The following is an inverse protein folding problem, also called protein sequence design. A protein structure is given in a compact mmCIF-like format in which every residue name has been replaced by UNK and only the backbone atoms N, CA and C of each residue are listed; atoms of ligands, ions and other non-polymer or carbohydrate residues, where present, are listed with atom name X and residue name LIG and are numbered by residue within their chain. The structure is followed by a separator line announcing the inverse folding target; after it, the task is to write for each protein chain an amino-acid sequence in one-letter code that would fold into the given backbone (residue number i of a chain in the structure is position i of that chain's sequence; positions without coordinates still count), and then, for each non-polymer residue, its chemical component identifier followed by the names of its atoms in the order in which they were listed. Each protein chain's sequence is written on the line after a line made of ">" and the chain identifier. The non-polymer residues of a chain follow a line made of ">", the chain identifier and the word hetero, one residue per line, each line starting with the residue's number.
data_IF_837527203974
#
_entry.id   IF_837527203974
#
_cell.length_a   1.000
_cell.length_b   1.000
_cell.length_c   1.000
_cell.angle_alpha   90.00
_cell.angle_beta   90.00
_cell.angle_gamma   90.00
#
_symmetry.space_group_name_H-M   'P 1'
#
loop_
_entity.id
_entity.type
_entity.pdbx_description
1 polymer ?
#
# COMPACT_ATOMS: atom_id res chain seq x y z
N UNK A 1 19.55 -24.43 -2.41
CA UNK A 1 21.00 -25.11 -2.17
C UNK A 1 21.84 -24.06 -1.22
N UNK A 2 21.21 -22.46 -1.39
CA UNK A 2 22.22 -21.67 -0.56
C UNK A 2 21.35 -21.01 0.99
N UNK A 3 20.26 -22.06 1.07
CA UNK A 3 19.37 -22.14 2.30
C UNK A 3 20.47 -22.57 3.58
N UNK A 4 21.05 -23.06 3.52
CA UNK A 4 22.00 -23.74 4.96
C UNK A 4 23.02 -22.66 5.49
N UNK A 5 23.64 -22.14 4.54
CA UNK A 5 24.31 -20.45 4.03
C UNK A 5 24.19 -19.84 4.77
N UNK A 6 22.67 -19.18 4.55
CA UNK A 6 21.93 -18.18 4.87
C UNK A 6 21.11 -18.59 5.92
N UNK A 7 21.25 -19.91 6.72
CA UNK A 7 20.52 -19.70 8.11
C UNK A 7 21.25 -20.00 9.15
N UNK A 8 23.08 -20.02 8.74
CA UNK A 8 24.15 -19.81 9.26
C UNK A 8 24.36 -18.70 9.62
N UNK A 9 24.13 -17.93 8.50
CA UNK A 9 24.63 -16.26 8.79
C UNK A 9 23.46 -15.97 9.45
N UNK A 10 22.44 -15.92 9.55
CA UNK A 10 21.57 -15.46 10.43
C UNK A 10 21.34 -15.80 11.71
N UNK A 11 22.13 -17.26 11.88
CA UNK A 11 21.96 -17.70 13.81
C UNK A 11 23.03 -16.66 14.20
N UNK A 12 23.83 -16.86 13.27
CA UNK A 12 25.48 -16.35 13.91
C UNK A 12 25.22 -14.64 14.04
N UNK A 13 24.59 -13.95 13.72
CA UNK A 13 24.28 -12.48 13.44
C UNK A 13 22.87 -11.81 14.32
N UNK A 14 22.37 -13.26 14.96
CA UNK A 14 21.15 -13.08 15.82
C UNK A 14 21.26 -11.20 16.32
N UNK A 15 20.50 -10.61 16.17
CA UNK A 15 20.20 -9.54 16.39
C UNK A 15 18.55 -8.60 17.40
N UNK A 16 17.93 -8.05 18.04
CA UNK A 16 17.44 -7.77 18.45
C UNK A 16 16.74 -6.37 17.82
N UNK A 17 17.80 -5.50 17.12
CA UNK A 17 17.57 -4.91 16.85
C UNK A 17 16.33 -4.35 15.89
N UNK A 18 15.53 -3.90 15.52
CA UNK A 18 14.15 -3.29 14.95
C UNK A 18 14.44 -2.24 14.14
N UNK A 19 14.89 -2.82 13.01
CA UNK A 19 15.42 -1.71 11.26
C UNK A 19 14.29 -1.27 11.00
N UNK A 20 14.39 0.30 11.31
CA UNK A 20 14.43 1.09 10.49
C UNK A 20 14.19 1.52 8.87
N UNK A 21 14.99 0.25 8.10
CA UNK A 21 15.32 0.14 7.25
C UNK A 21 14.26 0.02 6.16
N UNK A 22 14.20 0.39 5.17
CA UNK A 22 13.11 -0.12 3.64
C UNK A 22 13.96 -0.44 2.85
N UNK A 23 12.94 -1.75 2.78
CA UNK A 23 13.80 -1.89 1.61
C UNK A 23 13.80 -1.19 -0.16
N UNK A 24 14.68 -1.18 -0.92
CA UNK A 24 13.93 -0.57 -2.29
C UNK A 24 14.28 -1.17 -3.04
N UNK A 25 15.53 -1.82 -3.58
CA UNK A 25 15.66 -2.41 -5.02
C UNK A 25 16.73 -3.70 -4.91
N UNK A 26 16.47 -4.78 -5.78
CA UNK A 26 17.64 -5.61 -5.80
C UNK A 26 18.30 -5.61 -7.22
N UNK A 27 19.86 -5.05 -7.12
CA UNK A 27 20.52 -5.70 -8.44
C UNK A 27 20.95 -7.58 -8.81
N UNK A 28 20.68 -8.29 -8.92
CA UNK A 28 21.37 -9.41 -9.21
C UNK A 28 22.23 -9.48 -10.40
N UNK A 29 23.69 -9.26 -9.97
CA UNK A 29 25.15 -9.24 -11.19
C UNK A 29 24.91 -10.73 -11.23
N UNK A 30 25.18 -11.62 -10.76
CA UNK A 30 25.34 -13.06 -11.26
C UNK A 30 24.43 -14.00 -10.49
N UNK A 31 25.14 -15.40 -10.76
CA UNK A 31 24.55 -16.55 -9.91
C UNK A 31 24.29 -16.47 -8.53
N UNK A 32 25.66 -15.35 -7.98
CA UNK A 32 25.62 -15.71 -6.19
C UNK A 32 25.65 -14.23 -5.64
N UNK A 33 26.10 -13.06 -6.44
CA UNK A 33 26.04 -11.78 -6.00
C UNK A 33 24.92 -11.01 -6.25
N UNK A 34 24.36 -10.34 -5.34
CA UNK A 34 23.41 -9.63 -5.06
C UNK A 34 23.62 -7.81 -4.67
N UNK A 35 23.56 -6.83 -5.36
CA UNK A 35 23.32 -6.19 -4.85
C UNK A 35 21.82 -5.29 -4.34
N UNK A 36 21.70 -5.12 -3.15
CA UNK A 36 20.79 -4.40 -2.57
C UNK A 36 20.78 -3.13 -2.12
N UNK A 37 19.91 -1.96 -2.33
CA UNK A 37 19.09 -0.59 -2.21
C UNK A 37 18.00 -0.63 -1.26
N UNK A 38 18.61 -0.34 -0.38
CA UNK A 38 17.97 0.05 1.34
C UNK A 38 17.55 1.50 1.45
N UNK A 39 16.70 2.48 1.92
CA UNK A 39 16.93 3.90 2.72
C UNK A 39 16.15 3.77 4.09
N UNK A 40 16.80 4.76 4.52
CA UNK A 40 15.91 5.40 6.00
C UNK A 40 15.83 6.92 5.65
N UNK A 41 14.83 7.51 6.16
CA UNK A 41 14.68 8.91 6.81
C UNK A 41 14.86 9.32 8.07
N UNK A 42 15.80 10.27 8.04
CA UNK A 42 15.93 11.02 9.02
C UNK A 42 15.43 11.81 9.95
N UNK A 43 15.81 12.24 11.31
CA UNK A 43 14.46 13.02 12.13
C UNK A 43 14.30 14.62 11.26
N UNK A 44 14.82 14.84 10.24
CA UNK A 44 14.33 15.93 9.28
C UNK A 44 13.70 15.65 8.04
N UNK A 45 13.38 14.23 8.23
CA UNK A 45 12.91 13.21 6.98
C UNK A 45 13.85 13.15 5.90
N UNK A 46 14.49 13.73 5.83
CA UNK A 46 15.69 13.38 4.64
C UNK A 46 16.23 12.02 4.36
N UNK A 47 15.83 11.64 3.26
CA UNK A 47 15.97 10.26 2.59
C UNK A 47 17.50 9.85 2.99
N UNK A 48 18.31 8.40 3.34
CA UNK A 48 19.49 8.32 3.18
C UNK A 48 19.29 7.08 2.60
N UNK A 49 20.45 6.73 1.63
CA UNK A 49 20.56 5.56 0.51
C UNK A 49 21.40 4.75 1.11
N UNK A 50 21.29 3.28 1.27
CA UNK A 50 22.14 2.51 1.91
C UNK A 50 21.90 1.22 0.91
N UNK A 51 23.33 0.85 0.60
CA UNK A 51 23.46 -0.04 -0.02
C UNK A 51 24.55 -1.06 0.46
N UNK A 52 23.80 -2.15 -0.06
CA UNK A 52 24.72 -3.48 0.54
C UNK A 52 24.88 -4.71 -0.53
N UNK A 53 25.69 -5.49 -0.31
CA UNK A 53 26.16 -6.65 -1.59
C UNK A 53 26.25 -7.64 -0.66
N UNK A 54 25.85 -8.70 -1.33
CA UNK A 54 25.66 -10.34 -0.86
C UNK A 54 26.45 -11.00 -1.52
N UNK A 55 27.24 -11.60 -1.53
CA UNK A 55 27.95 -13.06 -1.92
C UNK A 55 27.73 -14.13 -1.57
N UNK A 56 26.83 -15.02 -1.66
CA UNK A 56 26.64 -16.85 -2.08
C UNK A 56 27.33 -17.25 -2.28
N UNK A 57 28.77 -17.49 -1.19
CA UNK A 57 30.00 -18.14 -1.69
C UNK A 57 29.73 -19.70 -0.77
N UNK A 58 31.07 -20.32 -0.66
CA UNK A 58 30.79 -21.60 0.76
C UNK A 58 30.18 -20.90 2.05
N UNK A 59 30.69 -19.57 2.33
CA UNK A 59 30.05 -19.17 3.36
C UNK A 59 29.24 -17.44 3.00
N UNK A 60 28.47 -16.42 3.49
CA UNK A 60 27.33 -15.87 3.25
C UNK A 60 28.80 -14.79 3.14
N UNK A 61 28.77 -13.98 2.80
CA UNK A 61 29.76 -11.88 2.61
C UNK A 61 28.71 -11.12 2.39
N UNK A 62 28.73 -10.75 3.57
CA UNK A 62 28.14 -9.49 3.48
C UNK A 62 29.00 -7.81 3.70
N UNK A 63 28.47 -7.11 2.74
CA UNK A 63 29.75 -5.73 2.48
C UNK A 63 28.03 -4.68 2.46
N UNK A 64 28.60 -4.10 3.67
CA UNK A 64 27.04 -2.78 3.58
C UNK A 64 28.55 -1.63 3.31
N UNK A 65 28.54 -0.61 2.27
CA UNK A 65 29.25 0.31 1.69
C UNK A 65 29.06 1.92 2.54
N UNK A 66 27.93 1.73 3.54
CA UNK A 66 28.06 2.89 4.26
C UNK A 66 28.52 2.45 5.95
N UNK A 67 28.74 3.60 6.30
CA UNK A 67 29.19 3.33 7.91
C UNK A 67 28.15 3.63 8.78
N UNK A 68 27.89 2.03 9.10
CA UNK A 68 26.94 2.20 10.03
C UNK A 68 27.54 1.12 10.83
N UNK A 69 26.42 1.16 12.18
CA UNK A 69 26.97 -0.08 14.10
C UNK A 69 26.66 -1.20 13.15
N UNK A 70 27.58 -2.17 13.64
CA UNK A 70 27.11 -3.67 13.82
C UNK A 70 26.26 -4.00 13.92
N UNK A 71 25.19 -3.58 14.85
CA UNK A 71 23.95 -4.05 15.16
C UNK A 71 22.68 -4.47 13.63
N UNK A 72 22.86 -2.52 13.05
CA UNK A 72 21.95 -2.36 11.88
C UNK A 72 22.78 -3.05 10.61
N UNK A 73 24.24 -3.18 9.81
CA UNK A 73 24.35 -3.90 8.91
C UNK A 73 23.75 -5.30 9.35
N UNK A 74 24.15 -6.00 10.29
CA UNK A 74 23.43 -7.47 10.98
C UNK A 74 21.89 -7.50 10.61
N UNK A 75 21.29 -6.29 10.90
CA UNK A 75 19.37 -6.31 10.48
C UNK A 75 19.30 -6.15 9.40
N UNK A 76 20.21 -5.61 8.61
CA UNK A 76 19.71 -5.09 6.91
C UNK A 76 19.97 -6.30 6.32
N UNK A 77 21.45 -6.87 6.48
CA UNK A 77 22.27 -8.27 6.00
C UNK A 77 20.57 -9.50 6.20
N UNK A 78 20.45 -9.68 7.39
CA UNK A 78 19.45 -10.57 7.86
C UNK A 78 17.89 -10.35 6.54
N UNK A 79 17.79 -9.72 6.78
CA UNK A 79 15.96 -8.80 5.99
C UNK A 79 16.78 -9.65 4.44
N UNK A 80 17.49 -8.68 3.42
CA UNK A 80 17.85 -8.95 2.41
C UNK A 80 18.38 -10.53 2.10
N UNK A 81 18.67 -10.48 2.90
CA UNK A 81 18.80 -12.28 2.33
C UNK A 81 17.78 -13.49 3.09
N UNK A 82 17.06 -12.93 4.08
CA UNK A 82 15.35 -13.38 4.08
C UNK A 82 14.83 -13.69 2.38
N UNK A 83 15.33 -11.89 1.79
CA UNK A 83 14.25 -11.74 0.86
C UNK A 83 15.31 -12.55 -0.46
N UNK A 84 16.66 -13.02 -0.55
CA UNK A 84 17.44 -13.96 -1.34
C UNK A 84 17.09 -15.29 -0.98
N UNK A 85 17.03 -15.49 -0.34
CA UNK A 85 15.85 -16.93 -0.29
C UNK A 85 15.19 -17.14 -0.46
N UNK A 86 14.02 -16.01 -0.51
CA UNK A 86 12.91 -15.82 -1.19
C UNK A 86 12.90 -16.44 -3.05
N UNK A 87 14.23 -15.41 -3.54
CA UNK A 87 14.50 -15.42 -5.02
C UNK A 87 15.03 -16.52 -5.37
N UNK A 88 16.10 -17.13 -4.97
CA UNK A 88 16.97 -18.42 -5.01
C UNK A 88 16.45 -19.21 -5.37
N UNK A 89 14.83 -19.76 -4.41
CA UNK A 89 14.11 -21.04 -4.41
C UNK A 89 13.08 -21.04 -5.63
N UNK A 90 13.35 -20.42 -6.41
CA UNK A 90 12.46 -19.99 -7.72
C UNK A 90 13.24 -20.65 -8.84
N UNK A 91 12.52 -20.70 -10.35
CA UNK A 91 13.26 -21.24 -11.36
C UNK A 91 13.73 -19.72 -11.88
N UNK A 92 14.66 -19.28 -12.77
CA UNK A 92 14.47 -18.17 -13.49
C UNK A 92 15.05 -18.83 -14.96
N UNK A 93 14.98 -17.61 -15.69
CA UNK A 93 15.21 -18.25 -17.21
C UNK A 93 15.87 -16.59 -17.70
N UNK A 94 16.34 -15.43 -17.37
CA UNK A 94 16.61 -14.55 -17.38
C UNK A 94 18.23 -14.55 -16.72
N UNK A 95 19.73 -15.04 -17.68
CA UNK A 95 20.73 -14.80 -17.15
C UNK A 95 21.02 -13.38 -16.63
N UNK A 96 21.30 -13.39 -15.26
CA UNK A 96 22.02 -11.83 -14.50
C UNK A 96 22.28 -11.05 -15.70
N UNK A 97 23.46 -11.25 -16.60
CA UNK A 97 24.66 -10.82 -17.50
C UNK A 97 23.59 -10.30 -18.79
N UNK A 98 22.20 -11.30 -18.74
CA UNK A 98 21.58 -10.55 -19.94
C UNK A 98 20.21 -10.23 -19.33
N UNK A 99 20.11 -9.47 -18.34
CA UNK A 99 18.64 -8.20 -17.87
C UNK A 99 18.94 -7.31 -18.67
N UNK A 100 19.94 -6.28 -18.57
CA UNK A 100 19.91 -5.25 -19.41
C UNK A 100 19.82 -5.31 -21.14
N UNK A 101 20.17 -6.72 -21.68
CA UNK A 101 19.77 -6.53 -23.06
C UNK A 101 18.41 -6.82 -23.09
N UNK A 102 17.43 -7.36 -22.30
CA UNK A 102 16.73 -7.90 -21.72
C UNK A 102 15.63 -6.74 -21.56
N UNK A 103 16.01 -5.96 -20.81
CA UNK A 103 14.66 -4.64 -20.39
C UNK A 103 15.03 -3.83 -21.39
N UNK A 104 16.04 -3.64 -22.38
CA UNK A 104 16.28 -2.90 -23.31
C UNK A 104 15.36 -3.02 -24.57
N UNK A 105 15.33 -4.76 -25.13
CA UNK A 105 14.77 -5.11 -25.91
C UNK A 105 13.60 -6.17 -25.61
N UNK A 106 12.38 -5.98 -25.05
CA UNK A 106 11.74 -7.34 -24.34
C UNK A 106 11.71 -8.14 -25.12
N UNK A 107 11.59 -9.59 -25.39
CA UNK A 107 10.80 -10.54 -25.77
C UNK A 107 10.30 -11.29 -24.95
N UNK A 108 8.76 -11.00 -24.52
CA UNK A 108 7.79 -12.05 -24.26
C UNK A 108 7.77 -13.57 -24.43
N UNK A 109 8.45 -14.46 -23.61
CA UNK A 109 8.31 -16.01 -24.38
C UNK A 109 7.74 -16.91 -23.17
N UNK A 110 6.96 -17.96 -23.58
CA UNK A 110 6.32 -19.06 -22.39
C UNK A 110 7.16 -19.36 -21.12
N UNK A 111 8.28 -19.22 -21.70
CA UNK A 111 9.82 -20.09 -21.00
C UNK A 111 9.82 -19.49 -19.73
N UNK A 112 9.62 -17.81 -20.01
CA UNK A 112 10.01 -17.00 -18.24
C UNK A 112 8.85 -17.22 -17.60
N UNK A 113 9.12 -17.08 -16.24
CA UNK A 113 8.71 -17.28 -15.13
C UNK A 113 8.14 -15.66 -14.05
N UNK A 114 7.13 -15.79 -13.08
CA UNK A 114 7.15 -15.39 -12.44
C UNK A 114 8.37 -14.26 -11.49
N UNK A 115 9.17 -14.84 -11.48
CA UNK A 115 10.08 -14.59 -10.84
C UNK A 115 11.31 -14.13 -11.67
N UNK A 116 11.45 -14.40 -13.16
CA UNK A 116 11.98 -13.24 -14.06
C UNK A 116 11.25 -11.79 -14.09
N UNK A 117 9.89 -11.38 -13.71
CA UNK A 117 9.58 -10.58 -13.90
C UNK A 117 10.07 -9.91 -12.59
N UNK A 118 10.11 -10.31 -11.45
CA UNK A 118 10.62 -9.53 -10.58
C UNK A 118 11.73 -9.16 -10.68
N UNK A 119 12.64 -9.84 -11.10
CA UNK A 119 14.16 -9.24 -11.68
C UNK A 119 14.23 -8.58 -12.46
N UNK A 120 12.98 -8.64 -13.03
CA UNK A 120 12.98 -7.24 -14.12
C UNK A 120 12.62 -6.02 -13.31
N UNK A 121 11.35 -5.61 -12.78
CA UNK A 121 11.29 -4.99 -11.71
C UNK A 121 12.40 -4.08 -11.12
N UNK A 122 12.93 -5.31 -10.25
CA UNK A 122 13.66 -4.52 -9.32
C UNK A 122 15.17 -4.41 -9.72
N UNK A 123 15.59 -4.62 -10.81
CA UNK A 123 16.68 -3.86 -11.81
C UNK A 123 16.22 -2.93 -12.29
N UNK A 124 15.53 -2.66 -12.68
CA UNK A 124 14.81 -1.40 -13.64
C UNK A 124 14.71 -0.43 -12.11
N UNK A 125 14.05 -0.45 -10.86
CA UNK A 125 14.33 0.49 -9.87
C UNK A 125 15.41 0.24 -8.98
N UNK A 126 16.40 -0.10 -9.12
CA UNK A 126 18.04 -0.16 -8.84
C UNK A 126 18.66 0.60 -9.86
N UNK A 127 18.42 0.49 -10.72
CA UNK A 127 18.86 1.61 -12.50
C UNK A 127 18.68 2.53 -12.65
N UNK A 128 17.34 2.75 -12.62
CA UNK A 128 16.22 3.76 -12.99
C UNK A 128 15.85 4.51 -11.60
N UNK A 129 15.38 4.27 -10.59
CA UNK A 129 15.01 4.63 -9.49
C UNK A 129 13.29 3.76 -9.33
N UNK A 130 12.75 4.53 -8.35
CA UNK A 130 11.72 4.12 -7.75
C UNK A 130 10.78 5.74 -8.33
N UNK A 131 10.48 5.69 -9.76
CA UNK A 131 9.58 6.77 -10.67
C UNK A 131 8.51 6.50 -11.43
N UNK A 132 7.53 7.18 -12.18
CA UNK A 132 6.12 6.38 -12.67
C UNK A 132 7.31 6.19 -14.16
N UNK A 133 8.29 7.15 -14.55
CA UNK A 133 8.77 6.19 -15.74
C UNK A 133 9.55 4.98 -15.40
N UNK A 134 9.89 4.66 -14.77
CA UNK A 134 10.45 3.54 -14.14
C UNK A 134 9.14 2.32 -14.42
N UNK A 135 7.91 2.74 -13.41
CA UNK A 135 7.15 1.90 -13.32
C UNK A 135 6.75 1.61 -14.77
N UNK A 136 6.33 2.63 -15.52
CA UNK A 136 6.02 2.25 -17.04
C UNK A 136 6.88 1.36 -17.73
N UNK A 137 8.02 1.62 -17.88
CA UNK A 137 8.87 0.79 -18.61
C UNK A 137 8.78 -0.47 -17.72
N UNK A 138 8.30 -1.02 -16.23
CA UNK A 138 8.14 -2.38 -15.83
C UNK A 138 7.06 -2.48 -16.97
N UNK A 139 5.45 -1.97 -16.67
CA UNK A 139 4.48 -2.99 -16.77
C UNK A 139 3.85 -2.95 -18.12
N UNK A 140 4.97 -2.43 -19.03
CA UNK A 140 5.14 -2.71 -20.49
C UNK A 140 5.63 -3.21 -20.88
N UNK A 141 6.38 -4.72 -20.46
CA UNK A 141 6.90 -5.78 -20.07
C UNK A 141 5.79 -6.39 -19.40
N UNK A 142 5.63 -6.67 -18.20
CA UNK A 142 4.67 -7.84 -17.28
C UNK A 142 3.71 -7.07 -18.12
N UNK A 143 2.79 -6.72 -18.95
CA UNK A 143 1.28 -6.95 -18.71
C UNK A 143 1.15 -7.75 -20.22
N UNK A 144 2.20 -7.83 -21.25
CA UNK A 144 2.70 -8.30 -22.11
C UNK A 144 2.91 -9.90 -21.57
N UNK A 145 3.34 -10.33 -20.52
CA UNK A 145 3.81 -11.40 -20.07
C UNK A 145 2.52 -11.97 -19.33
N UNK A 146 2.20 -11.09 -18.93
CA UNK A 146 0.25 -11.61 -17.53
C UNK A 146 -0.74 -12.12 -18.90
N UNK A 147 -0.70 -11.04 -20.08
CA UNK A 147 -2.21 -11.43 -21.22
C UNK A 147 -1.42 -12.72 -22.21
N UNK A 148 0.17 -13.19 -22.17
CA UNK A 148 0.52 -14.37 -22.85
C UNK A 148 0.20 -15.53 -21.37
N UNK A 149 0.00 -15.04 -20.30
CA UNK A 149 -0.15 -16.18 -19.36
C UNK A 149 -1.78 -16.43 -19.54
N UNK A 150 -2.77 -15.83 -19.62
CA UNK A 150 -4.67 -15.92 -19.70
C UNK A 150 -4.39 -16.28 -21.29
N UNK A 151 -4.20 -15.94 -22.36
CA UNK A 151 -4.08 -16.87 -24.00
C UNK A 151 -3.77 -17.87 -23.83
N UNK A 152 -2.73 -18.58 -22.94
CA UNK A 152 -2.04 -19.74 -22.54
C UNK A 152 -2.69 -20.78 -21.10
N UNK A 153 -3.78 -20.41 -20.96
CA UNK A 153 -4.47 -20.50 -19.38
C UNK A 153 -3.58 -21.27 -18.52
N UNK A 154 -2.34 -20.33 -18.42
CA UNK A 154 -1.58 -21.14 -17.20
C UNK A 154 -2.00 -20.12 -15.69
N UNK A 155 -2.86 -20.06 -15.35
CA UNK A 155 -3.54 -19.82 -13.95
C UNK A 155 -2.78 -19.86 -12.71
N UNK A 156 -2.12 -20.88 -12.56
CA UNK A 156 -1.46 -21.20 -11.58
C UNK A 156 -0.15 -19.86 -11.39
N UNK A 157 0.38 -19.74 -12.67
CA UNK A 157 1.66 -18.70 -13.16
C UNK A 157 1.19 -17.57 -12.79
N UNK A 158 -0.23 -17.18 -13.64
CA UNK A 158 -0.72 -15.61 -13.25
C UNK A 158 -0.94 -15.36 -11.47
N UNK A 159 -1.14 -16.17 -10.81
CA UNK A 159 -1.73 -16.10 -9.69
C UNK A 159 -0.14 -15.96 -9.03
N UNK A 160 0.47 -16.93 -9.22
CA UNK A 160 2.29 -16.51 -8.51
C UNK A 160 2.58 -15.33 -8.90
N UNK A 161 2.34 -14.87 -10.24
CA UNK A 161 3.28 -13.58 -11.16
C UNK A 161 2.46 -12.74 -10.85
N UNK A 162 0.93 -12.61 -9.66
CA UNK A 162 0.95 -11.21 -9.22
C UNK A 162 1.33 -11.19 -7.90
N UNK A 163 1.07 -12.33 -7.14
CA UNK A 163 1.12 -12.41 -5.38
C UNK A 163 2.59 -12.50 -5.16
N UNK A 164 3.65 -12.74 -5.81
CA UNK A 164 4.79 -11.67 -6.16
C UNK A 164 5.00 -10.36 -6.03
N UNK A 165 4.67 -9.95 -7.36
CA UNK A 165 4.41 -8.52 -7.41
C UNK A 165 3.52 -7.78 -6.70
N UNK A 166 3.00 -8.59 -5.78
CA UNK A 166 2.48 -7.41 -4.87
C UNK A 166 3.52 -7.57 -3.56
N UNK A 167 4.05 -8.56 -3.22
CA UNK A 167 5.59 -8.75 -2.30
C UNK A 167 6.19 -7.88 -2.17
N UNK A 168 6.46 -7.43 -3.68
CA UNK A 168 7.55 -6.62 -3.96
C UNK A 168 7.22 -5.15 -3.18
N UNK A 169 5.93 -4.39 -4.09
CA UNK A 169 5.68 -2.96 -3.93
C UNK A 169 6.01 -2.43 -2.39
N UNK A 170 6.21 -1.52 -2.22
CA UNK A 170 6.26 -0.72 -0.78
C UNK A 170 4.66 -0.16 -0.80
N UNK A 171 3.79 -0.32 0.27
CA UNK A 171 2.48 0.27 0.59
C UNK A 171 2.43 1.54 1.10
N UNK A 172 3.27 1.27 2.49
CA UNK A 172 2.74 2.38 3.19
C UNK A 172 3.90 2.15 4.74
N UNK A 173 4.79 3.56 4.15
CA UNK A 173 5.65 3.72 5.77
C UNK A 173 5.72 4.84 6.35
N UNK A 174 5.19 5.06 7.53
CA UNK A 174 5.20 5.79 8.36
C UNK A 174 6.53 6.68 9.19
N UNK A 175 7.26 7.54 8.25
CA UNK A 175 8.20 8.17 9.01
C UNK A 175 7.87 9.48 10.54
N UNK A 176 8.40 9.07 11.14
CA UNK A 176 8.49 10.21 11.87
C UNK A 176 9.70 10.77 12.82
N UNK A 177 9.49 12.59 12.05
CA UNK A 177 10.37 13.17 12.62
C UNK A 177 10.38 13.61 13.58
N UNK A 178 11.08 14.67 13.96
CA UNK A 178 11.46 15.30 15.14
C UNK A 178 9.37 15.87 15.13
N UNK A 179 9.43 17.19 14.86
CA UNK A 179 7.75 17.42 14.83
C UNK A 179 6.63 17.12 13.83
N UNK A 180 6.96 16.11 12.59
CA UNK A 180 5.78 16.31 11.68
C UNK A 180 6.32 14.77 11.46
N UNK A 181 5.09 14.28 10.52
CA UNK A 181 4.83 12.88 9.70
C UNK A 181 5.43 12.40 8.63
N UNK A 182 5.79 11.62 7.78
CA UNK A 182 5.88 11.14 6.32
C UNK A 182 5.29 9.83 6.38
N UNK A 183 4.32 10.08 5.01
CA UNK A 183 3.78 8.86 4.48
C UNK A 183 4.44 8.35 3.16
N UNK A 184 5.76 7.16 3.02
CA UNK A 184 5.31 6.99 1.47
C UNK A 184 4.82 5.91 1.21
N UNK A 185 4.43 6.40 -0.33
CA UNK A 185 2.82 5.59 -0.79
C UNK A 185 3.60 5.24 -2.09
N UNK A 186 4.82 4.33 -2.40
CA UNK A 186 4.72 3.73 -3.50
C UNK A 186 4.28 3.15 -4.84
N UNK A 187 2.86 2.57 -3.85
CA UNK A 187 1.96 1.86 -4.55
C UNK A 187 1.13 2.80 -5.44
N UNK A 188 0.99 3.86 -4.95
CA UNK A 188 0.46 4.93 -5.98
C UNK A 188 0.72 5.09 -7.78
N UNK A 189 1.88 4.88 -7.71
CA UNK A 189 2.63 4.71 -8.81
C UNK A 189 1.88 3.11 -9.68
N UNK A 190 1.90 2.62 -9.12
CA UNK A 190 1.58 0.97 -9.71
C UNK A 190 -0.21 1.21 -9.42
N UNK A 191 -0.98 1.11 -8.97
CA UNK A 191 -2.32 1.46 -8.33
C UNK A 191 -3.04 1.52 -9.94
N UNK A 192 -2.97 1.96 -11.02
CA UNK A 192 -3.31 2.00 -12.14
C UNK A 192 -3.23 0.87 -12.81
N UNK A 193 -2.11 -0.02 -13.28
CA UNK A 193 -1.74 -1.28 -13.22
C UNK A 193 -2.37 -2.45 -12.34
N UNK A 194 -1.97 -1.96 -11.27
CA UNK A 194 -2.62 -3.28 -10.47
C UNK A 194 -4.34 -2.97 -10.63
N UNK A 195 -4.86 -2.47 -11.16
CA UNK A 195 -6.38 -2.34 -11.21
C UNK A 195 -6.82 -2.97 -12.39
N UNK A 196 -5.64 -2.74 -14.14
CA UNK A 196 -5.86 -3.23 -14.75
C UNK A 196 -5.32 -5.04 -15.35
N UNK A 197 -4.76 -5.52 -14.10
CA UNK A 197 -4.77 -6.73 -13.82
C UNK A 197 -5.59 -7.08 -13.30
N UNK A 198 -5.88 -6.74 -11.82
CA UNK A 198 -7.15 -7.46 -11.27
C UNK A 198 -7.96 -7.13 -12.42
N UNK A 199 -8.71 -6.52 -13.09
CA UNK A 199 -9.34 -6.44 -14.48
C UNK A 199 -9.42 -7.27 -15.08
N UNK A 200 -8.20 -7.43 -15.75
CA UNK A 200 -7.94 -8.94 -16.77
C UNK A 200 -8.19 -10.30 -15.84
N UNK A 201 -7.81 -10.73 -14.55
CA UNK A 201 -8.13 -11.59 -14.14
C UNK A 201 -9.86 -12.06 -13.41
N UNK A 202 -10.87 -10.65 -13.69
CA UNK A 202 -11.94 -11.18 -12.85
C UNK A 202 -12.61 -12.40 -13.96
N UNK A 203 -12.50 -12.50 -15.07
CA UNK A 203 -13.40 -13.76 -15.93
C UNK A 203 -12.97 -15.07 -15.50
N UNK A 204 -11.90 -15.07 -14.76
CA UNK A 204 -10.79 -16.60 -14.81
C UNK A 204 -10.71 -16.97 -13.19
N UNK A 205 -11.47 -16.21 -11.75
CA UNK A 205 -11.29 -16.09 -10.83
C UNK A 205 -11.68 -17.36 -10.29
N UNK A 206 -12.53 -18.26 -10.98
CA UNK A 206 -13.04 -19.65 -10.60
C UNK A 206 -11.97 -20.44 -10.71
N UNK A 207 -11.26 -20.57 -12.26
CA UNK A 207 -10.08 -21.10 -12.90
C UNK A 207 -8.74 -21.29 -11.76
N UNK A 208 -8.54 -19.90 -11.60
CA UNK A 208 -7.14 -19.16 -10.32
C UNK A 208 -7.71 -20.18 -9.05
N UNK A 209 -9.26 -19.70 -9.02
CA UNK A 209 -8.87 -20.43 -7.43
C UNK A 209 -8.97 -21.70 -7.13
N UNK A 210 -9.35 -22.44 -8.08
CA UNK A 210 -9.38 -23.96 -8.49
C UNK A 210 -7.73 -24.58 -8.40
N UNK A 211 -7.13 -23.56 -9.20
CA UNK A 211 -5.81 -24.39 -8.97
C UNK A 211 -4.31 -24.01 -8.26
N UNK A 212 -5.44 -22.57 -7.24
CA UNK A 212 -4.07 -22.14 -6.20
C UNK A 212 -4.74 -21.20 -5.18
N UNK A 213 -5.53 -22.24 -4.74
CA UNK A 213 -6.83 -21.57 -3.33
C UNK A 213 -5.76 -20.42 -2.25
N UNK A 214 -5.32 -21.51 -2.04
CA UNK A 214 -4.24 -20.47 -0.74
C UNK A 214 -3.59 -19.18 -1.00
N UNK A 215 -2.84 -19.62 -2.54
CA UNK A 215 -2.33 -18.48 -2.75
C UNK A 215 -2.95 -16.79 -3.43
N UNK A 216 -3.99 -17.51 -3.57
CA UNK A 216 -5.58 -16.45 -4.11
C UNK A 216 -5.95 -15.87 -2.48
N UNK A 217 -6.19 -16.54 -2.07
CA UNK A 217 -6.16 -15.95 -0.51
C UNK A 217 -5.31 -15.02 0.27
N UNK A 218 -3.95 -15.44 0.06
CA UNK A 218 -2.78 -14.34 -0.05
C UNK A 218 -2.90 -13.34 -0.46
N UNK A 219 -2.98 -13.44 -1.78
CA UNK A 219 -3.13 -12.24 -2.87
C UNK A 219 -4.06 -11.45 -2.39
N UNK A 220 -5.11 -11.51 -1.93
CA UNK A 220 -6.50 -10.65 -1.74
C UNK A 220 -6.40 -10.18 -0.16
N UNK A 221 -5.56 -10.98 1.07
CA UNK A 221 -5.24 -10.19 2.17
C UNK A 221 -4.19 -9.15 1.89
N UNK A 222 -3.42 -9.52 1.13
CA UNK A 222 -2.08 -8.98 0.67
C UNK A 222 -3.05 -6.81 0.29
N UNK A 223 -3.62 -7.51 -0.55
CA UNK A 223 -4.24 -6.03 -1.02
C UNK A 223 -5.54 -5.68 -0.33
N UNK A 224 -6.26 -6.50 1.03
CA UNK A 224 -6.84 -5.75 2.34
C UNK A 224 -5.88 -5.36 3.34
N UNK A 225 -4.45 -5.38 3.11
CA UNK A 225 -3.80 -5.39 4.48
C UNK A 225 -3.81 -3.94 4.49
N UNK A 226 -3.94 -2.91 3.32
CA UNK A 226 -3.50 -1.61 3.63
C UNK A 226 -4.73 -0.87 3.03
N UNK A 227 -5.62 0.05 3.99
CA UNK A 227 -6.87 0.51 3.36
C UNK A 227 -7.20 1.15 2.51
N UNK A 228 -5.35 2.23 2.59
CA UNK A 228 -5.50 3.71 1.42
C UNK A 228 -5.37 2.51 0.21
N UNK A 229 -4.77 1.44 0.28
CA UNK A 229 -4.47 0.46 -1.27
C UNK A 229 -5.79 0.51 -1.49
N UNK A 230 -6.26 -0.84 -0.88
CA UNK A 230 -7.28 -1.55 -0.57
C UNK A 230 -8.24 -0.93 -1.26
N UNK A 231 -8.76 0.52 -0.86
CA UNK A 231 -9.85 2.07 -1.15
C UNK A 231 -9.10 2.35 -2.60
N UNK A 232 -8.25 2.61 -2.85
CA UNK A 232 -7.71 2.99 -4.21
C UNK A 232 -7.80 1.60 -5.03
N UNK A 233 -8.07 0.13 -5.08
CA UNK A 233 -8.38 -0.25 -5.99
C UNK A 233 -9.85 -1.07 -5.77
N UNK A 234 -10.84 -0.71 -4.41
CA UNK A 234 -12.10 -1.48 -4.62
C UNK A 234 -13.08 -1.45 -5.78
N UNK A 235 -13.10 -0.51 -6.48
CA UNK A 235 -13.63 -0.81 -7.65
C UNK A 235 -13.76 -1.78 -8.93
N UNK A 236 -12.39 -1.83 -8.86
CA UNK A 236 -11.61 -3.41 -9.38
C UNK A 236 -12.19 -4.81 -8.32
N UNK A 237 -11.90 -5.01 -7.12
CA UNK A 237 -11.84 -6.00 -6.35
C UNK A 237 -13.37 -6.25 -6.40
N UNK A 238 -14.26 -5.29 -6.35
CA UNK A 238 -15.94 -5.12 -6.04
C UNK A 238 -16.58 -6.35 -7.09
N UNK A 239 -15.90 -6.80 -8.63
CA UNK A 239 -15.92 -7.59 -9.01
C UNK A 239 -15.57 -9.07 -8.63
N UNK A 240 -14.46 -9.41 -8.32
CA UNK A 240 -14.01 -10.59 -7.24
C UNK A 240 -14.73 -10.77 -6.20
N UNK A 241 -15.38 -9.80 -5.71
CA UNK A 241 -15.81 -10.10 -3.92
C UNK A 241 -17.42 -10.43 -4.40
N UNK A 242 -18.47 -9.75 -5.10
CA UNK A 242 -19.47 -9.84 -5.82
C UNK A 242 -19.82 -10.85 -6.26
N UNK A 243 -18.90 -11.65 -7.53
CA UNK A 243 -19.57 -12.35 -8.36
C UNK A 243 -19.05 -13.80 -7.88
N UNK A 244 -18.27 -14.11 -6.70
CA UNK A 244 -17.73 -15.17 -6.10
C UNK A 244 -17.90 -14.60 -4.44
N UNK A 245 -19.42 -15.36 -4.18
CA UNK A 245 -19.84 -15.34 -2.53
C UNK A 245 -18.79 -16.68 -1.74
N UNK A 246 -18.35 -17.37 -2.21
CA UNK A 246 -17.67 -18.45 -1.80
C UNK A 246 -16.60 -17.97 -1.34
N UNK A 247 -15.83 -17.55 -2.31
CA UNK A 247 -14.35 -16.67 -1.78
C UNK A 247 -14.56 -15.60 -0.87
N UNK A 248 -15.23 -14.92 -0.63
CA UNK A 248 -16.04 -13.98 1.09
C UNK A 248 -15.41 -15.22 2.07
N UNK A 249 -16.48 -16.19 1.89
CA UNK A 249 -16.52 -17.11 3.06
C UNK A 249 -14.89 -17.63 3.19
N UNK A 250 -14.35 -18.25 1.98
CA UNK A 250 -13.25 -19.13 2.52
C UNK A 250 -12.42 -17.49 2.74
N UNK A 251 -12.12 -16.19 2.44
CA UNK A 251 -11.08 -15.69 2.74
C UNK A 251 -11.48 -15.46 4.59
N UNK A 252 -12.68 -15.29 5.30
CA UNK A 252 -12.92 -15.13 6.39
C UNK A 252 -12.73 -16.62 6.84
N UNK A 253 -12.41 -17.63 6.56
CA UNK A 253 -11.88 -18.92 7.39
C UNK A 253 -10.45 -18.72 7.18
N UNK A 254 -9.92 -18.18 6.20
CA UNK A 254 -8.33 -18.17 6.12
C UNK A 254 -7.95 -17.09 7.05
N UNK A 255 -8.67 -16.03 6.86
CA UNK A 255 -8.53 -15.02 8.28
C UNK A 255 -8.86 -15.39 9.63
N UNK A 256 -9.74 -16.17 10.30
CA UNK A 256 -10.24 -16.82 11.00
C UNK A 256 -8.87 -18.21 11.28
N UNK A 257 -8.32 -18.85 10.86
CA UNK A 257 -7.15 -19.55 10.78
C UNK A 257 -5.66 -19.31 10.98
N UNK A 258 -5.37 -18.26 10.50
CA UNK A 258 -4.04 -17.32 10.76
C UNK A 258 -3.90 -16.22 11.19
N UNK A 259 -4.78 -15.85 12.46
CA UNK A 259 -4.64 -14.52 13.24
C UNK A 259 -3.66 -13.71 13.34
N UNK A 260 -2.35 -14.27 13.64
CA UNK A 260 -0.95 -13.61 13.86
C UNK A 260 -0.65 -13.07 12.33
N UNK A 261 -0.94 -13.86 11.39
CA UNK A 261 -0.68 -12.30 10.07
C UNK A 261 -0.98 -11.48 9.35
N UNK A 262 -2.19 -10.71 10.92
CA UNK A 262 -2.94 -9.45 10.29
C UNK A 262 -2.78 -8.79 11.33
N UNK A 263 -2.70 -7.51 10.95
CA UNK A 263 -2.91 -6.33 11.22
C UNK A 263 -4.48 -5.79 11.55
N UNK A 264 -4.51 -6.40 12.99
CA UNK A 264 -5.97 -6.49 13.23
C UNK A 264 -6.94 -5.26 13.30
N UNK A 265 -5.88 -3.85 13.37
CA UNK A 265 -7.03 -2.81 13.37
C UNK A 265 -7.49 -2.46 11.30
N UNK A 266 -6.43 -2.19 10.87
CA UNK A 266 -6.82 -1.46 9.53
C UNK A 266 -6.97 -2.63 9.04
N UNK A 267 -7.32 -4.23 8.60
CA UNK A 267 -7.21 -5.05 7.61
C UNK A 267 -9.02 -5.63 8.38
N UNK A 268 -9.22 -5.11 9.01
CA UNK A 268 -10.69 -5.21 9.86
C UNK A 268 -11.44 -4.48 8.82
N UNK A 269 -10.92 -2.93 9.35
CA UNK A 269 -11.84 -2.54 8.38
C UNK A 269 -12.16 -2.20 7.01
N UNK A 270 -11.54 -2.99 6.12
CA UNK A 270 -11.25 -3.17 4.32
C UNK A 270 -12.47 -4.50 4.37
N UNK A 271 -12.19 -5.24 5.71
CA UNK A 271 -12.59 -6.74 5.56
C UNK A 271 -14.47 -6.29 5.99
N UNK A 272 -14.72 -5.26 6.96
CA UNK A 272 -15.88 -4.82 7.16
C UNK A 272 -16.30 -4.26 5.96
N UNK A 273 -16.04 -3.55 4.99
CA UNK A 273 -16.23 -3.16 4.10
C UNK A 273 -17.11 -4.00 2.94
N UNK A 274 -15.75 -4.96 2.33
CA UNK A 274 -16.41 -6.50 1.52
C UNK A 274 -17.63 -7.20 2.25
N UNK A 275 -17.79 -7.21 3.61
CA UNK A 275 -18.64 -8.09 4.25
C UNK A 275 -19.63 -7.18 4.46
N UNK A 276 -19.97 -5.79 4.11
CA UNK A 276 -21.16 -5.38 4.09
C UNK A 276 -21.84 -5.10 2.78
N UNK A 277 -20.67 -4.71 2.28
CA UNK A 277 -21.32 -5.03 0.51
C UNK A 277 -21.72 -6.79 -0.37
N UNK A 278 -21.04 -7.27 0.56
CA UNK A 278 -21.68 -8.68 0.29
C UNK A 278 -22.85 -9.44 0.99
N UNK A 279 -22.76 -8.64 2.03
CA UNK A 279 -24.44 -8.78 3.24
C UNK A 279 -25.58 -7.56 2.18
N UNK A 280 -24.53 -6.90 1.71
CA UNK A 280 -25.73 -5.92 1.40
C UNK A 280 -26.30 -4.93 2.27
N UNK A 281 -25.13 -4.82 3.05
CA UNK A 281 -25.78 -4.27 4.70
C UNK A 281 -25.09 -2.92 4.02
N UNK A 282 -26.40 -1.86 3.77
CA UNK A 282 -25.89 -0.11 3.02
C UNK A 282 -25.19 0.73 4.76
N UNK A 283 -25.94 0.72 5.79
CA UNK A 283 -25.77 0.56 7.19
C UNK A 283 -24.55 0.67 7.58
N UNK A 284 -23.89 -0.52 7.63
CA UNK A 284 -22.64 -1.45 7.96
C UNK A 284 -21.64 -0.74 6.63
N UNK A 285 -21.66 -0.41 5.24
CA UNK A 285 -20.70 -0.34 4.23
C UNK A 285 -20.49 1.61 5.09
N UNK A 286 -21.94 1.96 4.57
CA UNK A 286 -21.38 3.56 5.23
C UNK A 286 -21.00 3.97 6.13
N UNK A 287 -20.94 3.19 7.82
CA UNK A 287 -20.15 3.16 8.80
C UNK A 287 -18.64 3.12 8.65
N UNK A 288 -18.17 2.12 7.88
CA UNK A 288 -16.91 1.69 7.52
C UNK A 288 -16.59 3.00 6.77
N UNK A 289 -17.23 3.24 5.79
CA UNK A 289 -16.41 4.40 4.92
C UNK A 289 -16.72 6.14 5.60
N UNK A 290 -17.11 6.20 6.22
CA UNK A 290 -17.14 7.19 7.30
C UNK A 290 -16.27 6.90 8.40
N UNK A 291 -15.28 6.06 8.93
CA UNK A 291 -14.07 5.00 9.29
C UNK A 291 -13.06 5.51 8.75
N UNK A 292 -13.06 5.50 7.23
CA UNK A 292 -12.13 5.46 6.32
C UNK A 292 -11.62 7.17 6.45
N UNK A 293 -12.73 7.83 6.18
CA UNK A 293 -12.68 9.24 5.87
C UNK A 293 -12.43 9.90 7.25
N UNK A 294 -12.44 9.42 8.46
CA UNK A 294 -11.96 9.52 9.86
C UNK A 294 -10.64 9.61 9.78
N UNK A 295 -9.88 8.06 9.32
CA UNK A 295 -8.24 8.14 8.83
C UNK A 295 -7.49 9.07 7.54
N UNK A 296 -8.07 9.41 6.78
CA UNK A 296 -7.59 10.36 6.10
C UNK A 296 -7.82 11.83 6.42
N UNK A 297 -8.65 12.19 6.96
CA UNK A 297 -8.08 13.34 7.99
C UNK A 297 -7.32 13.65 9.22
N UNK A 298 -7.42 12.20 9.65
CA UNK A 298 -6.16 12.04 10.52
C UNK A 298 -4.51 12.45 9.93
N UNK A 299 -4.89 11.60 8.75
CA UNK A 299 -3.57 11.83 7.90
C UNK A 299 -3.03 13.17 7.20
N UNK A 300 -4.36 13.98 6.75
CA UNK A 300 -4.74 15.35 6.29
C UNK A 300 -3.66 16.47 7.31
N UNK A 301 -4.45 16.25 8.53
CA UNK A 301 -3.61 16.62 9.48
C UNK A 301 -1.95 16.72 10.26
N UNK A 302 -1.52 15.60 9.95
CA UNK A 302 -0.55 14.87 10.75
C UNK A 302 0.67 14.41 9.87
N UNK A 303 0.47 14.59 8.53
CA UNK A 303 1.90 14.08 7.70
C UNK A 303 1.96 15.24 7.09
N UNK A 304 3.32 15.88 6.42
CA UNK A 304 3.89 16.47 5.59
C UNK A 304 3.13 16.78 4.21
N UNK A 305 3.40 15.53 3.47
CA UNK A 305 3.28 15.65 2.02
C UNK A 305 1.34 15.28 2.36
N UNK A 306 0.70 15.87 2.71
CA UNK A 306 -0.54 16.11 2.91
C UNK A 306 -1.45 15.89 1.88
N UNK A 307 -0.81 17.03 0.75
CA UNK A 307 -1.54 16.77 -0.54
C UNK A 307 -2.01 15.75 -1.28
N UNK A 308 -1.24 14.52 -0.89
CA UNK A 308 -1.67 13.46 -1.07
C UNK A 308 -2.62 12.17 -0.71
N UNK A 309 -2.69 12.76 0.55
CA UNK A 309 -3.96 12.32 1.25
C UNK A 309 -5.70 13.10 0.78
N UNK A 310 -5.31 14.57 1.00
CA UNK A 310 -6.16 15.21 0.28
C UNK A 310 -6.87 15.01 -1.29
N UNK A 311 -5.95 14.67 -2.04
CA UNK A 311 -6.32 14.10 -3.60
C UNK A 311 -6.96 12.87 -3.59
N UNK A 312 -6.19 11.80 -2.76
CA UNK A 312 -6.94 10.24 -2.36
C UNK A 312 -8.10 10.44 -1.93
N UNK A 313 -8.61 11.53 -0.65
CA UNK A 313 -9.68 11.98 -0.13
C UNK A 313 -11.02 12.45 -0.66
N UNK A 314 -10.44 13.39 -1.73
CA UNK A 314 -11.32 13.91 -2.93
C UNK A 314 -11.60 13.40 -3.66
N UNK A 315 -10.87 12.41 -4.30
CA UNK A 315 -11.36 10.89 -5.39
C UNK A 315 -12.28 9.85 -4.79
N UNK A 316 -11.51 9.47 -3.49
CA UNK A 316 -12.58 8.85 -2.47
C UNK A 316 -14.45 9.59 -2.57
N UNK A 317 -14.56 10.72 -1.85
CA UNK A 317 -15.51 11.83 -1.70
C UNK A 317 -16.17 11.52 -3.62
N UNK A 318 -15.53 11.68 -4.60
CA UNK A 318 -16.45 11.55 -5.83
C UNK A 318 -17.02 10.29 -5.65
N UNK A 319 -16.64 8.97 -5.75
CA UNK A 319 -16.90 7.84 -5.45
C UNK A 319 -17.78 7.53 -4.51
N UNK A 320 -17.45 7.73 -3.34
CA UNK A 320 -18.39 7.84 -2.17
C UNK A 320 -19.93 8.63 -1.80
N UNK A 321 -19.62 9.89 -2.40
CA UNK A 321 -20.88 10.69 -2.24
C UNK A 321 -20.17 11.91 -1.13
N UNK A 322 -20.11 13.35 -1.38
CA UNK A 322 -19.75 14.21 -0.32
C UNK A 322 -20.85 14.29 0.82
N UNK A 323 -22.11 14.12 0.75
CA UNK A 323 -22.79 13.42 1.56
C UNK A 323 -22.48 12.91 3.25
N UNK A 324 -21.62 11.93 2.80
CA UNK A 324 -20.83 11.57 3.99
C UNK A 324 -19.64 12.74 4.99
N UNK A 325 -19.47 14.11 4.31
CA UNK A 325 -18.71 14.76 4.94
C UNK A 325 -20.11 15.69 5.78
N UNK A 326 -21.12 15.62 5.82
CA UNK A 326 -22.30 16.24 5.63
C UNK A 326 -22.88 15.09 7.36
N UNK A 327 -22.92 14.10 7.29
CA UNK A 327 -23.04 12.93 8.24
C UNK A 327 -21.93 13.21 9.12
N UNK A 328 -21.40 12.79 9.18
CA UNK A 328 -20.18 13.16 9.68
C UNK A 328 -19.47 14.59 10.42
N UNK A 329 -19.79 15.25 9.90
CA UNK A 329 -20.47 16.86 10.62
C UNK A 329 -21.20 16.69 11.59
N UNK A 330 -22.36 16.16 11.24
CA UNK A 330 -23.40 16.22 11.96
C UNK A 330 -23.23 15.72 13.48
N UNK A 331 -22.32 14.64 13.29
CA UNK A 331 -21.84 13.56 14.48
C UNK A 331 -20.79 14.45 15.13
N UNK A 332 -19.73 14.85 14.67
CA UNK A 332 -18.82 15.72 15.50
C UNK A 332 -19.05 17.09 15.67
N UNK A 333 -20.02 17.61 14.50
CA UNK A 333 -19.41 19.19 14.80
C UNK A 333 -17.80 20.14 14.40
N UNK A 334 -16.93 19.19 13.81
CA UNK A 334 -15.80 19.57 13.63
C UNK A 334 -15.29 20.32 12.63
N UNK A 335 -15.26 21.52 12.78
CA UNK A 335 -14.93 22.15 11.57
C UNK A 335 -13.65 21.68 10.71
N UNK A 336 -12.57 20.83 11.52
CA UNK A 336 -11.72 20.61 10.46
C UNK A 336 -12.14 19.85 9.49
N UNK A 337 -12.99 19.53 9.46
CA UNK A 337 -13.70 18.64 7.72
C UNK A 337 -13.52 19.30 6.52
N UNK A 338 -13.93 20.76 6.73
CA UNK A 338 -14.00 21.42 5.84
C UNK A 338 -12.30 22.28 5.70
N UNK A 339 -11.61 22.06 6.12
CA UNK A 339 -10.49 22.47 6.50
C UNK A 339 -9.43 21.27 5.63
N UNK A 340 -9.87 20.35 6.13
CA UNK A 340 -9.38 18.77 5.13
C UNK A 340 -9.91 19.01 3.73
N UNK A 341 -11.01 19.58 3.71
CA UNK A 341 -11.99 19.42 2.57
C UNK A 341 -12.71 20.34 1.87
N UNK A 342 -12.03 21.65 0.97
CA UNK A 342 -12.33 22.81 0.71
C UNK A 342 -14.30 22.47 0.07
N UNK A 343 -14.59 23.27 0.88
CA UNK A 343 -16.17 23.35 0.43
C UNK A 343 -16.31 23.80 -1.04
N UNK A 344 -15.63 24.56 -1.65
CA UNK A 344 -15.07 24.63 -2.85
C UNK A 344 -15.13 23.59 -3.78
N UNK A 345 -14.36 22.76 -3.00
CA UNK A 345 -14.93 21.34 -3.63
C UNK A 345 -15.80 20.43 -3.89
N UNK A 346 -16.99 21.40 -3.21
CA UNK A 346 -17.97 20.29 -2.69
C UNK A 346 -19.26 20.81 -3.67
N UNK A 347 -19.87 19.79 -4.13
CA UNK A 347 -20.86 20.18 -5.01
C UNK A 347 -21.96 21.51 -4.52
N UNK A 348 -22.21 22.63 -5.72
CA UNK A 348 -22.97 23.43 -4.94
C UNK A 348 -24.44 23.21 -4.95
N UNK A 349 -25.13 22.08 -4.71
CA UNK A 349 -26.43 21.57 -4.35
C UNK A 349 -26.57 21.27 -2.63
N UNK A 350 -25.33 20.78 -1.99
CA UNK A 350 -24.97 20.76 -0.53
C UNK A 350 -24.71 21.77 0.21
N UNK A 351 -24.35 23.25 -0.83
CA UNK A 351 -23.90 24.60 -0.03
C UNK A 351 -24.93 24.84 0.89
N UNK A 352 -26.29 24.72 0.61
CA UNK A 352 -27.09 25.39 1.65
C UNK A 352 -27.18 24.58 2.91
N UNK A 353 -26.99 23.53 2.74
CA UNK A 353 -27.27 22.58 3.63
C UNK A 353 -25.48 22.58 4.79
N UNK A 354 -24.53 22.84 4.07
CA UNK A 354 -23.12 23.29 5.22
C UNK A 354 -23.58 24.46 5.59
N UNK A 355 -24.09 25.43 4.91
CA UNK A 355 -24.11 26.38 5.74
C UNK A 355 -24.93 26.47 6.82
N UNK A 356 -26.20 25.82 6.55
CA UNK A 356 -26.76 25.32 7.61
C UNK A 356 -26.40 24.97 9.13
N UNK A 357 -25.62 23.85 8.76
CA UNK A 357 -24.64 22.93 9.77
C UNK A 357 -23.71 23.65 10.41
N UNK A 358 -22.98 24.82 9.88
CA UNK A 358 -22.03 25.76 10.13
C UNK A 358 -22.65 26.81 11.36
N UNK A 359 -23.78 27.14 10.54
CA UNK A 359 -24.58 28.28 11.37
C UNK A 359 -24.76 27.40 13.15
N UNK A 360 -25.13 26.40 13.19
CA UNK A 360 -26.04 25.77 13.61
C UNK A 360 -24.76 25.58 14.80
N UNK A 361 -23.76 25.05 14.26
CA UNK A 361 -22.31 24.31 14.91
C UNK A 361 -21.76 25.95 15.78
N UNK A 362 -21.87 26.79 15.11
CA UNK A 362 -21.68 28.19 15.64
C UNK A 362 -22.26 28.31 17.15
N UNK A 363 -23.38 28.44 16.73
CA UNK A 363 -24.59 28.64 17.86
C UNK A 363 -24.37 27.63 19.01
N UNK A 364 -23.80 26.34 18.59
CA UNK A 364 -23.49 25.22 19.57
C UNK A 364 -22.24 25.65 20.44
N UNK A 365 -21.07 26.11 20.03
CA UNK A 365 -19.94 26.10 20.67
C UNK A 365 -19.75 27.38 21.43
N UNK A 366 -20.35 28.50 20.61
CA UNK A 366 -20.84 29.89 21.74
C UNK A 366 -21.86 29.61 22.86
N UNK A 367 -22.59 28.81 22.92
CA UNK A 367 -22.94 28.10 24.20
C UNK A 367 -22.37 27.57 24.85
N UNK A 368 -21.25 26.73 24.80
CA UNK A 368 -20.28 26.01 24.95
C UNK A 368 -19.30 27.06 26.08
N UNK A 369 -19.23 28.01 25.49
CA UNK A 369 -17.58 29.35 25.90
C UNK A 369 -18.25 29.60 27.44
N UNK A 370 -19.34 29.23 27.58
CA UNK A 370 -19.78 29.33 29.53
C UNK A 370 -19.18 28.17 30.15
N UNK A 371 -18.73 27.61 29.88
CA UNK A 371 -18.46 25.86 30.32
C UNK A 371 -16.56 26.20 30.26
N UNK A 372 -15.79 26.40 31.26
CA UNK A 372 -14.65 26.98 31.30
C UNK A 372 -14.45 26.11 31.14
N UNK A 373 -14.11 24.02 30.88
CA UNK A 373 -13.26 23.24 30.65
C UNK A 373 -13.02 23.05 29.01
N UNK A 374 -14.39 23.63 28.24
CA UNK A 374 -14.67 23.48 26.86
C UNK A 374 -14.37 24.82 25.86
N UNK A 375 -14.38 25.67 26.81
CA UNK A 375 -13.66 26.92 26.22
C UNK A 375 -13.05 27.48 25.29
N UNK A 376 -11.64 27.35 25.23
CA UNK A 376 -10.39 26.74 24.80
C UNK A 376 -10.46 26.33 23.37
N UNK A 377 -11.09 24.90 23.42
CA UNK A 377 -11.46 24.25 22.12
C UNK A 377 -12.62 25.15 21.48
N UNK A 378 -13.58 25.78 22.14
CA UNK A 378 -14.88 26.20 21.90
C UNK A 378 -14.60 27.41 20.84
N UNK A 379 -13.45 28.24 21.54
CA UNK A 379 -12.89 29.19 20.83
C UNK A 379 -12.17 29.41 19.36
N UNK A 380 -11.78 27.76 19.19
CA UNK A 380 -11.10 27.34 18.18
C UNK A 380 -11.82 26.97 17.03
N UNK A 381 -13.11 26.04 17.32
CA UNK A 381 -14.23 26.21 16.31
C UNK A 381 -15.10 27.11 16.36
N UNK A 382 -15.10 28.37 17.10
CA UNK A 382 -16.16 29.64 16.48
C UNK A 382 -14.77 29.88 15.63
N UNK A 383 -13.41 30.12 15.61
CA UNK A 383 -12.67 30.73 14.99
C UNK A 383 -12.87 30.35 13.57
N UNK A 384 -12.72 28.95 13.41
CA UNK A 384 -12.87 28.76 11.97
C UNK A 384 -13.95 28.01 11.32
N UNK A 385 -14.93 27.87 12.12
CA UNK A 385 -16.23 28.28 11.33
C UNK A 385 -16.74 29.68 10.67
N UNK A 386 -16.45 30.31 11.68
CA UNK A 386 -16.42 31.68 11.01
C UNK A 386 -15.51 32.30 9.89
N UNK A 387 -14.35 31.90 9.91
CA UNK A 387 -14.00 31.98 8.58
C UNK A 387 -14.58 30.95 7.52
N UNK A 388 -14.67 30.16 7.92
CA UNK A 388 -15.45 28.90 6.50
C UNK A 388 -16.88 29.91 6.28
N UNK A 389 -17.55 30.37 7.40
CA UNK A 389 -18.70 31.30 6.63
C UNK A 389 -18.55 31.89 5.75
N UNK A 390 -17.43 33.00 5.88
CA UNK A 390 -17.34 34.33 5.24
C UNK A 390 -16.18 34.11 3.83
N UNK A 391 -15.48 32.99 3.87
CA UNK A 391 -14.89 32.72 2.47
C UNK A 391 -15.52 32.17 1.79
N UNK A 392 -16.53 31.22 2.16
CA UNK A 392 -17.82 30.39 1.38
C UNK A 392 -19.08 30.84 1.58
N UNK A 393 -19.65 31.54 1.69
CA UNK A 393 -20.94 32.22 1.83
C UNK A 393 -21.54 33.40 2.24
#
# INVERSE_FOLDING_TARGET
>A
MYSKIIDAYIQKHQTDYQPKYCYHSCDRLDEKTFKFHYYVRDPQLLQIDIFLEIYLGDEVEVKVLEDLHEHECDAIAIDALNRVRGYTNRKTTIAPSKMNEFVANPVVRESLTAQDMIYVLDYIEYHEGKNPDAIYAFYSIYLKYFEMLIEKKRYKEMVLSFDLLLDEILYEVMWVGINTKYLDQEHLMHQAYIRSIINMMNPYVREMFDVSPERMAHMIWHMAKYWRFSISIYTSLEGLIMDYPDMVDKMADYYEQNPSKFDVSQTQLVFRIFRAVHERDEQAYRKAIIEVLKLLMADITTVVNHEEQEQVGLIFLKQEGFDILLELFDETRDASIYTCFPISEIPVDLHPYIKNQLEEALKFYAKMMNDPARRMESLGQIATLNTLLIENF
#
